data_IF_821956216730
#
_entry.id   IF_821956216730
#
_cell.length_a   1.000
_cell.length_b   1.000
_cell.length_c   1.000
_cell.angle_alpha   90.00
_cell.angle_beta   90.00
_cell.angle_gamma   90.00
#
_symmetry.space_group_name_H-M   'P 1'
#
loop_
_entity.id
_entity.type
_entity.pdbx_description
1 polymer ?
#
# COMPACT_ATOMS: atom_id res chain seq x y z
N UNK A 1 25.26 -32.23 -7.83
CA UNK A 1 26.00 -30.66 -7.61
C UNK A 1 24.81 -29.84 -8.22
N UNK A 2 24.57 -28.77 -7.22
CA UNK A 2 23.56 -27.48 -7.41
C UNK A 2 23.91 -26.73 -8.41
N UNK A 3 22.89 -26.66 -9.42
CA UNK A 3 22.89 -25.88 -10.33
C UNK A 3 23.21 -24.61 -10.34
N UNK A 4 24.68 -23.83 -10.04
CA UNK A 4 24.43 -22.33 -9.38
C UNK A 4 23.66 -21.57 -10.18
N UNK A 5 23.18 -21.61 -11.53
CA UNK A 5 22.68 -20.78 -12.28
C UNK A 5 21.07 -20.52 -11.33
N UNK A 6 20.76 -22.11 -11.04
CA UNK A 6 19.23 -21.95 -10.14
C UNK A 6 19.22 -21.21 -8.98
N UNK A 7 20.40 -21.39 -8.63
CA UNK A 7 20.98 -20.65 -6.82
C UNK A 7 20.79 -19.44 -7.00
N UNK A 8 21.16 -18.80 -8.15
CA UNK A 8 21.49 -17.16 -8.28
C UNK A 8 19.91 -17.13 -9.27
N UNK A 9 19.08 -17.72 -9.98
CA UNK A 9 17.87 -17.56 -9.84
C UNK A 9 17.37 -16.70 -8.65
N UNK A 10 16.94 -17.83 -7.76
CA UNK A 10 16.25 -17.93 -6.99
C UNK A 10 16.67 -16.81 -6.45
N UNK A 11 18.07 -16.54 -5.45
CA UNK A 11 17.94 -15.33 -4.78
C UNK A 11 17.34 -13.86 -5.29
N UNK A 12 17.85 -13.64 -7.06
CA UNK A 12 17.36 -12.50 -7.59
C UNK A 12 16.18 -12.49 -7.74
N UNK A 13 15.33 -13.67 -7.99
CA UNK A 13 13.81 -13.32 -7.34
C UNK A 13 13.29 -12.58 -5.89
N UNK A 14 14.03 -13.68 -4.90
CA UNK A 14 13.99 -13.06 -3.61
C UNK A 14 14.19 -11.39 -3.56
N UNK A 15 15.14 -11.25 -4.11
CA UNK A 15 16.18 -9.76 -4.03
C UNK A 15 14.95 -8.67 -4.36
N UNK A 16 14.26 -9.16 -5.82
CA UNK A 16 13.19 -8.44 -6.45
C UNK A 16 11.95 -8.38 -5.92
N UNK A 17 11.38 -9.58 -5.40
CA UNK A 17 10.36 -9.63 -4.76
C UNK A 17 10.39 -8.50 -3.57
N UNK A 18 11.65 -8.77 -2.89
CA UNK A 18 10.87 -8.26 -1.40
C UNK A 18 10.56 -6.90 -1.27
N UNK A 19 11.19 -5.83 -1.97
CA UNK A 19 10.28 -4.41 -1.92
C UNK A 19 8.97 -4.34 -2.52
N UNK A 20 8.25 -5.08 -3.10
CA UNK A 20 7.17 -5.21 -3.25
C UNK A 20 6.27 -6.15 -2.21
N UNK A 21 6.76 -6.56 -1.49
CA UNK A 21 6.12 -7.78 -0.03
C UNK A 21 6.14 -6.94 0.73
N UNK A 22 7.37 -6.14 0.97
CA UNK A 22 7.45 -5.28 2.18
C UNK A 22 6.72 -3.82 1.95
N UNK A 23 6.98 -3.11 0.74
CA UNK A 23 5.78 -1.62 0.80
C UNK A 23 4.43 -2.36 0.30
N UNK A 24 4.02 -3.65 -0.39
CA UNK A 24 2.73 -3.24 -0.75
C UNK A 24 1.87 -4.07 0.79
N UNK A 25 3.12 -4.74 1.42
CA UNK A 25 2.36 -4.82 2.91
C UNK A 25 2.23 -3.51 3.45
N UNK A 26 2.81 -2.82 3.45
CA UNK A 26 2.49 -1.13 4.48
C UNK A 26 1.39 -0.48 3.74
N UNK A 27 1.36 -1.08 2.49
CA UNK A 27 -0.12 -0.52 1.63
C UNK A 27 -1.69 -0.94 2.65
N UNK A 28 -1.53 -2.60 2.77
CA UNK A 28 -2.57 -3.57 3.16
C UNK A 28 -2.29 -3.07 4.45
N UNK A 29 -1.43 -3.06 5.24
CA UNK A 29 -1.37 -2.69 6.91
C UNK A 29 -2.05 -1.69 7.18
N UNK A 30 -1.99 -0.60 6.18
CA UNK A 30 -3.13 0.60 6.28
C UNK A 30 -4.37 0.68 5.98
N UNK A 31 -4.81 -0.39 5.36
CA UNK A 31 -5.72 -0.67 4.77
C UNK A 31 -6.81 -1.24 5.88
N UNK A 32 -6.08 -2.14 6.30
CA UNK A 32 -6.77 -2.93 7.51
C UNK A 32 -6.63 -2.09 8.90
N UNK A 33 -5.89 -1.19 8.72
CA UNK A 33 -5.98 -0.38 10.83
C UNK A 33 -7.19 0.68 9.63
N UNK A 34 -7.94 0.79 11.50
CA UNK A 34 -8.49 2.43 11.34
C UNK A 34 -7.87 3.33 11.65
N UNK A 35 -7.43 3.93 10.45
CA UNK A 35 -6.10 5.22 10.13
C UNK A 35 -7.30 6.48 9.85
N UNK A 36 -8.64 5.93 9.51
CA UNK A 36 -9.38 7.27 9.47
C UNK A 36 -9.64 8.04 11.03
N UNK A 37 -9.89 6.93 11.91
CA UNK A 37 -10.32 7.16 12.94
C UNK A 37 -8.68 8.08 14.20
N UNK A 38 -7.87 7.37 13.97
CA UNK A 38 -6.23 7.73 14.02
C UNK A 38 -6.07 9.35 13.40
N UNK A 39 -5.97 9.28 12.16
CA UNK A 39 -5.83 10.42 11.49
C UNK A 39 -7.10 11.81 11.51
N UNK A 40 -7.88 11.27 11.54
CA UNK A 40 -9.34 13.16 11.94
C UNK A 40 -8.92 13.44 13.15
N UNK A 41 -8.03 12.81 13.87
CA UNK A 41 -7.71 13.89 15.25
C UNK A 41 -6.74 14.82 14.93
N UNK A 42 -5.53 14.65 14.12
CA UNK A 42 -5.04 15.03 13.79
C UNK A 42 -4.89 16.41 12.55
N UNK A 43 -5.90 16.05 11.59
CA UNK A 43 -6.24 16.96 10.14
C UNK A 43 -7.31 17.61 10.69
N UNK A 44 -7.10 19.02 9.95
CA UNK A 44 -8.33 19.82 10.23
C UNK A 44 -10.27 19.36 9.86
N UNK A 45 -10.77 19.62 10.19
CA UNK A 45 -12.34 19.37 10.36
C UNK A 45 -13.04 19.29 8.79
N UNK A 46 -14.06 18.69 8.46
CA UNK A 46 -14.61 19.16 7.59
C UNK A 46 -15.53 20.39 7.13
N UNK A 47 -14.67 21.04 6.11
CA UNK A 47 -15.11 22.23 5.73
C UNK A 47 -16.78 22.30 5.71
N UNK A 48 -17.62 21.71 4.87
CA UNK A 48 -18.54 21.81 4.17
C UNK A 48 -19.83 21.03 4.60
N UNK A 49 -19.72 20.82 5.66
CA UNK A 49 -20.61 20.44 6.87
C UNK A 49 -21.09 19.17 7.76
N UNK A 50 -19.76 17.44 7.11
CA UNK A 50 -19.96 16.63 7.87
C UNK A 50 -19.69 16.87 9.33
N UNK A 51 -20.02 16.16 10.04
CA UNK A 51 -19.82 16.36 12.03
C UNK A 51 -18.33 15.19 11.97
N UNK A 52 -17.89 15.29 12.69
CA UNK A 52 -16.78 14.72 12.57
C UNK A 52 -17.29 12.82 12.89
N UNK A 53 -18.46 12.81 13.23
CA UNK A 53 -19.26 11.11 13.47
C UNK A 53 -19.50 10.82 12.31
N UNK A 54 -19.75 11.74 11.82
CA UNK A 54 -20.54 11.44 10.13
C UNK A 54 -19.03 10.89 9.37
N UNK A 55 -18.23 12.02 9.17
CA UNK A 55 -16.98 11.70 8.17
C UNK A 55 -16.45 10.15 8.45
N UNK A 56 -16.50 10.30 10.20
CA UNK A 56 -15.50 9.16 10.32
C UNK A 56 -16.57 7.77 9.80
N UNK A 57 -17.91 7.58 10.13
CA UNK A 57 -18.63 6.50 9.55
C UNK A 57 -18.44 6.11 7.75
N UNK A 58 -18.44 7.34 7.25
CA UNK A 58 -18.20 7.78 5.93
C UNK A 58 -17.17 6.79 5.14
N UNK A 59 -15.97 7.35 5.86
CA UNK A 59 -14.87 6.64 6.10
C UNK A 59 -14.12 5.29 6.15
N UNK A 60 -15.37 4.51 7.17
CA UNK A 60 -15.71 3.42 7.56
C UNK A 60 -16.09 2.54 6.73
N UNK A 61 -17.23 2.56 5.83
CA UNK A 61 -17.85 2.44 4.91
C UNK A 61 -16.58 2.36 4.15
N UNK A 62 -16.32 3.23 3.41
CA UNK A 62 -15.15 3.07 2.23
C UNK A 62 -14.14 2.10 2.52
N UNK A 63 -13.80 2.16 3.73
CA UNK A 63 -12.70 0.84 4.31
C UNK A 63 -12.97 -0.29 4.31
N UNK A 64 -14.31 -0.56 4.87
CA UNK A 64 -15.08 -2.12 4.59
C UNK A 64 -14.97 -2.36 2.96
N UNK A 65 -15.62 -1.41 2.35
CA UNK A 65 -15.56 -1.58 0.39
C UNK A 65 -14.02 -2.16 0.08
N UNK A 66 -13.16 -1.69 0.86
CA UNK A 66 -11.87 -1.95 0.19
C UNK A 66 -11.59 -2.75 0.92
N UNK A 67 -11.84 -3.52 2.04
CA UNK A 67 -11.42 -4.66 2.60
C UNK A 67 -12.53 -5.37 2.37
N UNK A 68 -13.73 -5.60 1.72
CA UNK A 68 -14.31 -7.10 1.07
C UNK A 68 -13.86 -7.64 0.05
N UNK A 69 -13.22 -8.81 0.14
CA UNK A 69 -12.48 -9.86 -1.16
C UNK A 69 -13.21 -10.01 -2.50
N UNK A 70 -14.38 -9.94 -2.60
CA UNK A 70 -15.34 -9.54 -3.65
C UNK A 70 -14.80 -8.61 -4.89
N UNK A 71 -15.06 -8.89 -5.95
CA UNK A 71 -15.16 -7.56 -6.89
C UNK A 71 -15.52 -6.36 -7.06
N UNK A 72 -15.09 -5.53 -7.14
CA UNK A 72 -15.79 -4.00 -7.26
C UNK A 72 -17.64 -4.35 -7.65
N UNK A 73 -17.14 -4.38 -8.69
CA UNK A 73 -19.12 -4.95 -9.52
C UNK A 73 -19.46 -5.04 -8.11
N UNK A 74 -19.26 -6.55 -7.33
CA UNK A 74 -20.39 -7.26 -6.79
C UNK A 74 -20.59 -6.22 -5.08
N UNK A 75 -19.91 -5.33 -4.84
CA UNK A 75 -19.38 -4.59 -3.55
C UNK A 75 -19.93 -3.16 -3.76
N UNK A 76 -20.02 -2.38 -4.74
CA UNK A 76 -20.21 -0.81 -5.04
C UNK A 76 -21.30 -0.36 -4.34
N UNK A 77 -22.33 -1.47 -4.20
CA UNK A 77 -23.27 -0.81 -3.38
C UNK A 77 -22.61 -0.17 -2.04
N UNK A 78 -22.39 -0.74 -1.64
CA UNK A 78 -21.86 0.03 -0.35
C UNK A 78 -21.44 1.12 -0.01
N UNK A 79 -21.03 1.54 -1.26
CA UNK A 79 -21.05 2.49 -1.38
C UNK A 79 -22.38 3.61 -2.22
N UNK A 80 -22.70 3.13 -3.05
CA UNK A 80 -24.03 3.88 -3.94
C UNK A 80 -25.06 4.05 -3.05
N UNK A 81 -24.98 3.08 -1.99
CA UNK A 81 -25.97 3.08 -1.24
C UNK A 81 -25.87 4.05 -0.01
N UNK A 82 -24.62 4.86 0.53
CA UNK A 82 -24.15 5.68 0.78
C UNK A 82 -25.18 7.02 0.87
N UNK A 83 -25.91 8.06 1.75
CA UNK A 83 -26.23 8.85 1.35
C UNK A 83 -25.72 10.22 1.92
N UNK A 84 -26.08 11.57 1.58
CA UNK A 84 -26.05 12.65 2.31
C UNK A 84 -26.77 13.14 3.82
N UNK A 85 -26.30 13.41 4.84
CA UNK A 85 -26.85 13.63 5.92
C UNK A 85 -28.47 14.14 5.79
N UNK A 86 -29.20 13.94 6.01
CA UNK A 86 -30.90 14.23 6.17
C UNK A 86 -31.18 14.46 5.00
N UNK A 87 -30.78 13.79 3.55
CA UNK A 87 -31.53 13.41 2.40
C UNK A 87 -31.15 12.16 1.64
N UNK A 88 -31.87 12.48 0.57
CA UNK A 88 -32.21 10.73 -0.28
C UNK A 88 -30.90 11.13 -1.50
N UNK A 89 -30.41 12.29 -1.44
CA UNK A 89 -29.06 12.31 -1.89
C UNK A 89 -27.92 11.69 -2.06
N UNK A 90 -27.35 10.97 -3.04
CA UNK A 90 -25.95 10.13 -2.75
C UNK A 90 -24.94 10.76 -2.34
N UNK A 91 -24.60 9.96 -1.78
CA UNK A 91 -22.73 10.23 -0.85
C UNK A 91 -22.27 10.67 -2.14
N UNK A 92 -22.21 9.61 -2.71
CA UNK A 92 -21.14 9.91 -3.51
C UNK A 92 -21.58 10.05 -5.10
N UNK A 93 -20.85 11.24 -6.37
CA UNK A 93 -21.21 10.92 -7.71
C UNK A 93 -20.89 9.82 -8.26
N UNK A 94 -21.36 10.11 -9.72
CA UNK A 94 -21.11 9.00 -10.63
C UNK A 94 -19.67 9.16 -11.01
N UNK A 95 -19.07 9.96 -11.01
CA UNK A 95 -17.74 9.94 -11.30
C UNK A 95 -16.73 9.25 -9.66
N UNK A 96 -16.60 9.73 -8.32
CA UNK A 96 -16.56 9.58 -7.95
C UNK A 96 -16.61 7.81 -7.48
N UNK A 97 -18.01 7.09 -7.67
CA UNK A 97 -18.06 6.36 -7.50
C UNK A 97 -17.18 5.64 -8.92
N UNK A 98 -17.36 5.57 -9.89
CA UNK A 98 -16.33 5.29 -10.91
C UNK A 98 -14.57 5.34 -10.60
N UNK A 99 -14.24 6.15 -9.90
CA UNK A 99 -12.87 6.01 -9.10
C UNK A 99 -12.51 5.23 -8.36
N UNK A 100 -14.09 5.02 -7.20
CA UNK A 100 -13.63 3.89 -6.08
C UNK A 100 -13.51 2.61 -6.91
N UNK A 101 -14.37 2.18 -8.10
CA UNK A 101 -14.37 1.44 -8.65
C UNK A 101 -12.74 1.03 -9.54
N UNK A 102 -11.94 2.16 -9.64
CA UNK A 102 -10.70 1.86 -10.14
C UNK A 102 -9.41 1.57 -8.77
N UNK A 103 -10.13 2.52 -7.77
CA UNK A 103 -9.00 1.93 -6.50
C UNK A 103 -9.04 0.73 -6.04
N UNK A 104 -10.67 -0.04 -5.97
CA UNK A 104 -11.08 -1.01 -5.32
C UNK A 104 -9.80 -2.07 -6.36
N UNK A 105 -10.08 -2.04 -7.98
CA UNK A 105 -9.34 -2.50 -8.80
C UNK A 105 -7.67 -3.00 -8.42
N UNK A 106 -7.50 -1.64 -8.62
CA UNK A 106 -5.92 -1.47 -7.78
C UNK A 106 -5.57 -2.06 -6.33
N UNK A 107 -6.48 -2.33 -5.16
CA UNK A 107 -6.07 -2.70 -4.22
C UNK A 107 -6.25 -4.25 -4.02
N UNK A 108 -6.76 -4.60 -4.82
CA UNK A 108 -7.35 -5.91 -5.27
C UNK A 108 -5.61 -6.54 -5.76
N UNK A 109 -5.35 -5.76 -7.07
CA UNK A 109 -3.95 -6.47 -7.64
C UNK A 109 -2.57 -6.41 -6.61
N UNK A 110 -2.92 -4.84 -5.77
CA UNK A 110 -1.77 -4.98 -4.77
C UNK A 110 -2.08 -6.24 -3.86
N UNK A 111 -3.02 -6.56 -3.63
CA UNK A 111 -3.68 -7.80 -2.25
C UNK A 111 -2.65 -9.32 -3.13
N UNK A 112 -2.84 -9.32 -4.77
CA UNK A 112 -2.77 -10.16 -5.75
C UNK A 112 -0.85 -10.44 -5.36
N UNK A 113 -0.69 -9.24 -6.26
CA UNK A 113 0.71 -8.90 -6.37
C UNK A 113 1.64 -9.72 -4.71
N UNK A 114 0.77 -8.97 -3.65
CA UNK A 114 1.95 -9.76 -2.48
C UNK A 114 1.89 -10.77 -2.22
N UNK A 115 0.92 -11.97 -2.32
CA UNK A 115 0.30 -12.83 -2.03
C UNK A 115 1.48 -13.78 -2.94
N UNK A 116 1.39 -13.15 -4.48
CA UNK A 116 2.54 -13.91 -5.13
C UNK A 116 4.18 -13.46 -4.75
N UNK A 117 4.14 -12.41 -4.05
CA UNK A 117 5.59 -12.16 -3.37
C UNK A 117 6.51 -12.49 -2.34
N UNK A 118 5.11 -12.99 -1.50
CA UNK A 118 5.25 -13.76 -0.15
C UNK A 118 5.60 -15.24 -0.42
N UNK A 119 4.36 -15.61 -1.88
CA UNK A 119 4.72 -17.00 -1.91
C UNK A 119 6.63 -17.25 -2.77
N UNK A 120 6.78 -16.27 -3.39
CA UNK A 120 8.24 -16.59 -3.99
C UNK A 120 9.29 -16.81 -3.04
N UNK A 121 9.41 -15.67 -2.33
CA UNK A 121 10.43 -15.19 -1.17
C UNK A 121 10.38 -16.22 -0.16
N UNK A 122 8.93 -17.01 0.51
CA UNK A 122 9.01 -18.33 1.36
C UNK A 122 9.42 -19.54 1.03
N UNK A 123 9.19 -19.85 -0.20
CA UNK A 123 9.25 -20.58 -0.90
C UNK A 123 11.24 -20.91 -1.86
N UNK A 124 11.50 -19.76 -1.97
CA UNK A 124 13.05 -19.21 -2.44
C UNK A 124 13.86 -19.82 -0.85
N UNK A 125 13.22 -19.20 -0.14
CA UNK A 125 13.94 -19.00 1.26
C UNK A 125 13.92 -20.31 1.94
N UNK A 126 12.74 -20.96 1.68
CA UNK A 126 12.70 -22.40 2.23
C UNK A 126 13.79 -23.29 1.99
N UNK A 127 13.18 -23.20 0.52
CA UNK A 127 14.64 -24.08 -0.31
C UNK A 127 16.34 -23.88 0.34
N UNK A 128 16.41 -22.52 -0.17
CA UNK A 128 17.70 -21.93 0.62
C UNK A 128 18.24 -22.05 1.69
N UNK A 129 17.12 -22.20 2.83
CA UNK A 129 17.76 -22.80 4.12
C UNK A 129 17.73 -23.90 5.02
N UNK A 130 17.24 -24.72 3.81
CA UNK A 130 16.95 -26.40 4.37
C UNK A 130 17.85 -27.31 4.05
N UNK A 131 18.82 -26.74 3.39
CA UNK A 131 20.30 -26.89 3.48
C UNK A 131 21.52 -26.34 3.92
N UNK A 132 22.15 -26.89 5.22
CA UNK A 132 23.41 -25.98 5.47
C UNK A 132 23.96 -25.18 4.42
N UNK A 133 24.63 -26.21 3.83
CA UNK A 133 25.21 -26.08 2.16
C UNK A 133 25.15 -24.22 1.60
N UNK A 134 23.72 -24.43 1.34
CA UNK A 134 22.90 -23.18 0.56
C UNK A 134 22.61 -21.89 1.27
N UNK A 135 22.56 -22.21 2.86
CA UNK A 135 22.33 -20.98 3.58
C UNK A 135 23.16 -19.63 3.17
N UNK A 136 24.33 -19.82 2.69
CA UNK A 136 25.10 -18.28 2.72
C UNK A 136 24.11 -17.75 1.83
N UNK A 137 23.73 -18.64 0.62
CA UNK A 137 23.10 -17.84 -0.83
C UNK A 137 21.80 -17.20 0.02
N UNK A 138 20.72 -17.65 0.66
CA UNK A 138 19.94 -17.32 1.42
C UNK A 138 20.13 -16.23 2.44
N UNK A 139 21.01 -16.38 2.92
CA UNK A 139 21.24 -14.66 3.80
C UNK A 139 21.51 -14.19 3.16
N UNK A 140 22.43 -14.26 2.39
CA UNK A 140 22.90 -12.96 0.92
C UNK A 140 21.18 -12.31 0.58
N UNK A 141 20.94 -13.07 -0.20
CA UNK A 141 19.14 -12.88 -0.92
C UNK A 141 18.35 -11.93 0.15
N UNK A 142 18.22 -12.07 1.73
CA UNK A 142 18.15 -11.93 2.58
C UNK A 142 18.63 -10.15 2.90
N UNK A 143 19.90 -10.01 2.50
CA UNK A 143 20.73 -8.85 3.08
C UNK A 143 20.38 -8.24 1.75
N UNK A 144 20.82 -8.87 0.61
CA UNK A 144 20.30 -7.81 -0.53
C UNK A 144 19.44 -7.37 -0.91
N UNK A 145 18.25 -8.44 -0.57
CA UNK A 145 16.68 -8.13 -0.92
C UNK A 145 16.33 -6.25 -0.01
N UNK A 146 16.88 -6.48 1.50
CA UNK A 146 16.87 -5.69 2.44
C UNK A 146 17.16 -4.34 1.79
N UNK A 147 18.84 -4.39 1.35
CA UNK A 147 19.21 -2.93 0.94
C UNK A 147 18.42 -2.75 -0.44
N UNK A 148 18.35 -3.66 -1.21
CA UNK A 148 17.19 -2.79 -2.69
C UNK A 148 15.61 -2.23 -1.76
N UNK A 149 15.29 -2.68 -1.29
CA UNK A 149 14.27 -2.15 -0.59
C UNK A 149 14.71 -1.01 0.13
N UNK A 150 15.25 -0.47 0.79
CA UNK A 150 15.95 0.15 1.37
C UNK A 150 15.94 1.63 0.26
N UNK A 151 16.82 1.16 -0.87
CA UNK A 151 17.36 2.19 -1.80
C UNK A 151 15.97 2.77 -2.49
N UNK A 152 15.13 1.79 -2.46
CA UNK A 152 14.21 2.32 -4.02
C UNK A 152 13.06 2.64 -2.84
N UNK A 153 13.11 2.60 -1.52
CA UNK A 153 11.86 3.13 -0.56
C UNK A 153 12.63 4.65 0.19
N UNK A 154 13.77 4.88 0.32
CA UNK A 154 14.28 6.05 0.45
C UNK A 154 14.48 7.29 -0.26
N UNK A 155 14.63 6.56 -2.09
CA UNK A 155 14.50 7.61 -3.04
C UNK A 155 12.44 7.82 -2.94
N UNK A 156 11.86 6.83 -2.94
CA UNK A 156 10.00 7.04 -3.02
C UNK A 156 10.46 8.42 -1.79
N UNK A 157 10.48 7.82 -0.27
CA UNK A 157 10.32 8.73 0.40
C UNK A 157 10.78 10.25 0.33
N UNK A 158 12.15 10.48 -0.22
CA UNK A 158 12.74 11.93 -0.64
C UNK A 158 11.77 12.35 -1.66
N UNK A 159 11.17 12.08 -2.51
CA UNK A 159 10.37 12.65 -3.35
C UNK A 159 8.89 12.77 -2.73
N UNK A 160 8.51 12.09 -2.12
CA UNK A 160 7.34 12.85 -1.73
C UNK A 160 8.02 13.93 -0.67
N UNK A 161 9.27 13.69 0.26
CA UNK A 161 9.28 14.89 1.01
C UNK A 161 9.60 16.36 0.38
N UNK A 162 9.93 16.23 -0.73
CA UNK A 162 10.33 17.03 -1.75
C UNK A 162 10.02 17.63 -2.46
N UNK A 163 8.71 17.32 -3.06
CA UNK A 163 7.90 17.34 -4.37
C UNK A 163 6.35 16.60 -4.37
N UNK A 164 5.63 16.33 -2.70
CA UNK A 164 4.34 16.11 -2.86
C UNK A 164 3.41 16.24 -4.28
N UNK A 165 3.20 17.88 -4.23
CA UNK A 165 2.29 17.56 -5.28
C UNK A 165 2.63 16.99 -6.51
N UNK A 166 3.84 17.17 -7.16
CA UNK A 166 4.11 16.21 -8.20
C UNK A 166 3.86 15.00 -7.99
N UNK A 167 4.84 14.49 -6.70
CA UNK A 167 3.93 13.38 -6.51
C UNK A 167 3.04 12.44 -6.83
N UNK A 168 2.01 13.20 -5.91
CA UNK A 168 0.18 12.57 -5.58
C UNK A 168 -0.05 12.90 -7.16
N UNK A 169 0.12 14.08 -8.08
CA UNK A 169 -0.21 13.92 -9.73
C UNK A 169 0.00 12.60 -10.42
N UNK A 170 1.65 12.40 -10.58
CA UNK A 170 2.21 11.32 -11.05
C UNK A 170 1.88 10.07 -10.98
N UNK A 171 1.66 9.69 -9.29
CA UNK A 171 0.89 8.74 -8.85
C UNK A 171 -0.15 8.26 -9.64
N UNK A 172 -1.20 9.25 -9.85
CA UNK A 172 -2.77 8.79 -9.96
C UNK A 172 -2.83 9.14 -11.48
N UNK A 173 -1.61 9.66 -12.34
CA UNK A 173 -1.24 9.36 -13.62
C UNK A 173 -1.31 8.48 -14.02
N UNK A 174 -0.34 7.83 -13.61
CA UNK A 174 0.09 6.62 -13.94
C UNK A 174 -0.78 5.30 -13.47
N UNK A 175 -1.47 5.45 -12.34
CA UNK A 175 -2.58 4.22 -11.72
C UNK A 175 -3.83 4.50 -12.32
N UNK A 176 -4.13 5.32 -12.43
CA UNK A 176 -5.79 5.86 -13.11
C UNK A 176 -5.35 6.20 -14.35
N UNK A 177 -6.84 6.24 -15.36
CA UNK A 177 -7.30 6.70 -16.18
C UNK A 177 -7.27 7.98 -16.66
N UNK A 178 -6.99 8.81 -17.24
CA UNK A 178 -6.63 10.82 -17.57
C UNK A 178 -8.51 11.06 -16.91
N UNK A 179 -8.56 12.12 -16.55
CA UNK A 179 -9.50 12.92 -15.63
C UNK A 179 -11.02 11.98 -14.93
N UNK A 180 -10.15 10.72 -13.87
CA UNK A 180 -11.34 9.97 -13.63
C UNK A 180 -11.04 10.30 -12.10
N UNK A 181 -9.47 10.85 -11.47
CA UNK A 181 -9.63 11.36 -10.00
C UNK A 181 -9.56 12.82 -9.35
N UNK A 182 -9.66 13.61 -10.56
CA UNK A 182 -9.91 14.61 -9.99
C UNK A 182 -11.15 15.39 -9.58
N UNK A 183 -11.57 16.06 -8.46
CA UNK A 183 -12.78 16.31 -7.90
C UNK A 183 -12.81 17.97 -7.33
N UNK A 184 -14.21 18.45 -7.13
CA UNK A 184 -14.04 19.63 -6.79
C UNK A 184 -14.33 19.05 -5.00
N UNK A 185 -13.27 20.48 -4.21
CA UNK A 185 -13.55 20.28 -2.64
C UNK A 185 -14.54 19.99 -2.45
N UNK A 186 -16.00 20.17 -2.64
CA UNK A 186 -17.16 19.72 -1.98
C UNK A 186 -17.36 18.47 -2.54
N UNK A 187 -16.74 17.78 -3.43
CA UNK A 187 -16.88 16.25 -3.54
C UNK A 187 -17.10 15.26 -2.12
N UNK A 188 -17.67 14.70 -2.24
CA UNK A 188 -17.69 13.73 -0.76
C UNK A 188 -16.43 13.29 -0.13
N UNK A 189 -15.72 12.54 -1.42
CA UNK A 189 -14.54 11.85 -1.52
C UNK A 189 -13.36 13.00 -1.35
N UNK A 190 -12.97 13.96 -1.54
CA UNK A 190 -12.21 15.02 -1.09
C UNK A 190 -11.95 15.04 0.40
N UNK A 191 -13.36 15.52 1.07
CA UNK A 191 -13.95 15.97 2.16
C UNK A 191 -13.67 14.67 3.02
N UNK A 192 -13.80 13.61 2.60
CA UNK A 192 -13.66 12.33 3.93
C UNK A 192 -12.33 12.23 3.83
N UNK A 193 -11.51 12.18 2.24
CA UNK A 193 -9.71 11.43 2.05
C UNK A 193 -9.13 12.81 1.94
N UNK A 194 -8.96 14.06 2.42
CA UNK A 194 -8.37 15.19 2.01
C UNK A 194 -6.97 15.18 1.66
N UNK A 195 -6.01 15.85 0.83
CA UNK A 195 -4.71 16.18 0.51
C UNK A 195 -3.76 15.53 2.13
N UNK A 196 -3.78 16.49 3.11
CA UNK A 196 -3.47 16.11 4.46
C UNK A 196 -3.35 14.48 4.57
N UNK A 197 -4.58 13.80 4.57
CA UNK A 197 -4.80 12.50 5.09
C UNK A 197 -3.84 11.85 3.87
N UNK A 198 -3.69 12.18 2.67
CA UNK A 198 -3.02 11.42 1.99
C UNK A 198 -1.32 11.41 2.48
N UNK A 199 -1.17 12.75 2.63
CA UNK A 199 0.20 12.91 2.82
C UNK A 199 0.82 12.69 3.67
N UNK A 200 0.15 12.15 5.02
CA UNK A 200 0.47 11.47 6.12
C UNK A 200 0.59 10.17 6.16
N UNK A 201 -0.62 9.52 5.04
CA UNK A 201 -0.13 7.75 5.10
C UNK A 201 0.84 7.93 3.91
N UNK A 202 1.50 8.68 2.87
CA UNK A 202 2.45 8.55 2.40
C UNK A 202 3.77 8.58 2.74
N UNK A 203 4.20 9.38 4.07
CA UNK A 203 4.97 9.51 5.30
C UNK A 203 4.79 8.49 6.39
N UNK A 204 4.04 8.06 6.78
CA UNK A 204 4.30 6.38 7.41
C UNK A 204 4.15 5.34 6.53
N UNK A 205 3.41 5.37 5.75
CA UNK A 205 4.38 4.09 4.55
C UNK A 205 5.38 4.04 4.26
N UNK A 206 6.21 5.05 3.83
CA UNK A 206 7.17 5.28 3.44
C UNK A 206 8.32 4.88 4.37
N UNK A 207 7.91 5.53 5.80
CA UNK A 207 8.57 5.25 6.85
C UNK A 207 8.83 3.54 7.72
N UNK A 208 7.74 3.48 7.63
CA UNK A 208 7.87 1.81 8.03
C UNK A 208 7.89 1.02 7.12
N UNK A 209 7.92 1.12 5.63
CA UNK A 209 8.47 0.32 4.89
C UNK A 209 10.05 0.25 4.47
N UNK A 210 10.79 1.92 5.09
CA UNK A 210 11.88 1.59 4.93
C UNK A 210 12.64 1.16 6.45
N UNK A 211 11.98 1.57 7.67
CA UNK A 211 12.49 0.69 8.70
C UNK A 211 11.74 -0.99 8.74
N UNK A 212 11.12 -1.38 8.10
CA UNK A 212 11.29 -2.84 7.43
C UNK A 212 12.58 -3.52 6.88
N UNK A 213 12.85 -2.48 5.72
CA UNK A 213 13.90 -2.63 5.35
C UNK A 213 15.23 -2.68 5.72
N UNK A 214 15.45 -1.49 6.46
CA UNK A 214 16.67 -1.87 7.38
C UNK A 214 16.49 -3.60 8.30
N UNK A 215 15.95 -3.56 9.32
CA UNK A 215 15.16 -4.20 9.65
C UNK A 215 15.71 -5.54 9.11
N UNK A 216 15.06 -6.31 8.06
CA UNK A 216 15.58 -7.19 6.95
C UNK A 216 16.84 -7.05 6.60
N UNK A 217 17.72 -6.12 6.01
CA UNK A 217 18.82 -6.38 5.55
C UNK A 217 20.02 -5.93 6.78
N UNK A 218 19.31 -5.63 8.45
CA UNK A 218 20.67 -6.18 9.32
C UNK A 218 20.36 -7.44 9.57
N UNK A 219 19.21 -8.30 9.69
CA UNK A 219 19.37 -9.76 9.80
C UNK A 219 19.80 -10.28 8.84
N UNK A 220 19.74 -10.08 7.66
CA UNK A 220 20.42 -10.63 6.73
C UNK A 220 22.06 -10.72 7.01
N UNK A 221 21.96 -9.37 7.33
CA UNK A 221 23.59 -9.01 7.90
C UNK A 221 24.24 -9.98 8.85
N UNK A 222 23.93 -9.91 9.98
CA UNK A 222 24.45 -10.67 10.97
C UNK A 222 23.91 -12.33 10.91
N UNK A 223 22.67 -12.78 9.97
CA UNK A 223 22.86 -14.35 9.68
C UNK A 223 24.41 -14.67 8.92
N UNK A 224 24.74 -13.38 7.75
CA UNK A 224 26.11 -14.03 6.79
C UNK A 224 27.02 -13.76 7.58
N UNK A 225 27.17 -13.01 9.13
CA UNK A 225 28.32 -13.06 9.85
C UNK A 225 27.92 -14.16 11.28
N UNK A 226 27.65 -15.05 10.88
CA UNK A 226 27.50 -16.25 11.71
C UNK A 226 27.99 -17.89 11.00
N UNK A 227 28.17 -17.23 9.82
CA UNK A 227 28.62 -18.42 9.13
C UNK A 227 30.28 -18.42 9.15
#
# INVERSE_FOLDING_TARGET
MENKTVLNIIKWVIIIAMPFFLGLGMIRAVIAWDYPAFEYQRIAPDQYGFTPEERLEYAHATLDYLQRPEPSAEVIYLLEDLRLPNSDQPLYNEAEISHMVDVKNLTDAIRTIWWITAVLIFLGLGYLLSQPALRPVGFRAIYQGGWATVIILAAIALFIGVGWSIFFVQFHELLFPPGTWTFRYTDSLIRLFPEQFWFDIGVIMSGGALLLGIVVTGIGYWLTKRL
#
